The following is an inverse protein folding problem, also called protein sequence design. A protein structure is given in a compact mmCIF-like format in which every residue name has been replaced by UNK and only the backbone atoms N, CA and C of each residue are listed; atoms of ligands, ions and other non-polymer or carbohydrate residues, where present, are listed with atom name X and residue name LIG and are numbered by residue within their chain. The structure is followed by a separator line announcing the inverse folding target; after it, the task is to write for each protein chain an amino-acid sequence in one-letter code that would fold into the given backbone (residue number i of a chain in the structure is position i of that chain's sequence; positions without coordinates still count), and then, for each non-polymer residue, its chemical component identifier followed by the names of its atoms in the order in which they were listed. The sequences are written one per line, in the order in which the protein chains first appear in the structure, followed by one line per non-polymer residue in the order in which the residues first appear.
data_IF_615444385835
#
_entry.id   IF_615444385835
#
_cell.length_a   1.000
_cell.length_b   1.000
_cell.length_c   1.000
_cell.angle_alpha   90.00
_cell.angle_beta   90.00
_cell.angle_gamma   90.00
#
_symmetry.space_group_name_H-M   'P 1'
#
loop_
_entity.id
_entity.type
_entity.pdbx_description
1 polymer ?
#
# COMPACT_ATOMS: atom_id res chain seq x y z
N UNK A 1 36.81 64.91 14.26
CA UNK A 1 36.39 63.38 14.74
C UNK A 1 37.32 62.24 14.18
N UNK A 2 37.69 61.28 15.04
CA UNK A 2 38.37 60.57 15.04
C UNK A 2 37.43 58.82 15.03
N UNK A 3 38.02 58.03 14.57
CA UNK A 3 37.44 56.71 13.79
C UNK A 3 38.70 55.66 14.14
N UNK A 4 38.34 55.05 15.21
CA UNK A 4 39.05 53.43 15.71
C UNK A 4 37.83 52.28 15.82
N UNK A 5 37.93 51.45 15.39
CA UNK A 5 38.50 49.73 15.50
C UNK A 5 37.50 48.82 15.84
N UNK A 6 37.63 47.69 15.44
CA UNK A 6 37.64 46.28 15.94
C UNK A 6 36.22 45.73 16.20
N UNK A 7 36.07 44.73 15.61
CA UNK A 7 37.03 42.83 14.89
C UNK A 7 36.47 42.17 14.27
N UNK A 8 36.84 41.13 14.05
CA UNK A 8 36.77 39.55 13.47
C UNK A 8 35.51 38.74 13.46
N UNK A 9 35.19 37.89 12.84
CA UNK A 9 36.09 37.02 11.83
C UNK A 9 34.79 35.69 11.62
N UNK A 10 34.66 35.29 10.45
CA UNK A 10 34.24 33.52 10.33
C UNK A 10 34.66 33.08 9.13
N UNK A 11 35.32 32.06 9.11
CA UNK A 11 36.53 31.38 8.05
C UNK A 11 35.97 30.91 6.82
N UNK A 12 35.53 30.91 5.93
CA UNK A 12 35.51 29.58 4.44
C UNK A 12 36.57 28.42 4.55
N UNK A 13 35.48 27.19 4.95
CA UNK A 13 36.83 25.80 4.43
C UNK A 13 36.33 26.08 2.63
N UNK A 14 38.06 26.11 2.31
CA UNK A 14 38.04 25.29 1.13
C UNK A 14 37.77 24.02 1.26
N UNK A 15 37.48 22.72 0.25
CA UNK A 15 37.69 21.34 0.36
C UNK A 15 38.43 21.93 -0.90
N UNK A 16 39.71 20.83 -0.82
CA UNK A 16 40.26 20.54 -2.11
C UNK A 16 39.84 19.48 -2.59
N UNK A 17 39.49 19.42 -3.96
CA UNK A 17 39.27 17.82 -4.76
C UNK A 17 40.92 17.14 -5.50
N UNK A 18 41.27 16.05 -5.26
CA UNK A 18 42.02 15.37 -5.59
C UNK A 18 41.77 14.77 -6.52
N UNK A 19 42.48 14.59 -7.70
CA UNK A 19 42.62 13.80 -8.89
C UNK A 19 43.26 12.69 -9.33
N UNK A 20 42.26 11.71 -9.15
CA UNK A 20 42.84 10.68 -9.73
C UNK A 20 42.89 10.35 -11.48
N UNK A 21 44.03 10.02 -12.32
CA UNK A 21 44.23 9.84 -13.47
C UNK A 21 45.13 8.38 -13.70
N UNK A 22 44.62 7.52 -14.51
CA UNK A 22 45.35 6.50 -15.69
C UNK A 22 44.40 5.65 -15.54
N UNK A 23 44.24 4.74 -16.86
CA UNK A 23 44.44 4.75 -18.03
C UNK A 23 43.35 3.76 -18.75
N UNK A 24 43.68 4.15 -19.81
CA UNK A 24 42.35 2.56 -20.96
C UNK A 24 43.35 1.68 -21.34
N UNK A 25 42.45 0.21 -21.33
CA UNK A 25 42.66 -0.67 -22.18
C UNK A 25 43.55 -1.37 -22.76
N UNK A 26 43.32 -2.65 -22.80
CA UNK A 26 43.42 -3.95 -23.75
C UNK A 26 42.94 -5.09 -23.26
N UNK A 27 42.36 -6.12 -23.57
CA UNK A 27 42.21 -7.56 -24.11
C UNK A 27 42.88 -8.16 -24.65
N UNK A 28 43.47 -9.56 -23.98
CA UNK A 28 43.81 -10.64 -24.22
C UNK A 28 43.06 -12.00 -23.56
N UNK A 29 43.08 -13.47 -24.50
CA UNK A 29 42.16 -14.36 -24.40
C UNK A 29 42.56 -15.44 -23.25
N UNK A 30 41.75 -16.08 -22.76
CA UNK A 30 41.81 -17.73 -21.96
C UNK A 30 43.02 -18.46 -22.70
N UNK A 31 43.23 -19.35 -21.60
CA UNK A 31 43.88 -20.44 -21.21
C UNK A 31 43.32 -21.40 -20.27
N UNK A 32 42.30 -22.86 -20.30
CA UNK A 32 42.99 -23.20 -19.37
C UNK A 32 43.52 -24.39 -18.75
N UNK A 33 43.93 -25.05 -17.78
CA UNK A 33 44.15 -26.27 -17.39
C UNK A 33 44.38 -26.72 -16.08
N UNK A 34 43.89 -27.43 -15.45
CA UNK A 34 44.25 -28.52 -14.42
C UNK A 34 45.49 -28.41 -13.77
N UNK A 35 45.52 -28.78 -12.36
CA UNK A 35 46.83 -29.44 -11.56
C UNK A 35 46.11 -29.61 -10.01
N UNK A 36 45.53 -30.20 -9.54
CA UNK A 36 46.16 -30.25 -7.46
C UNK A 36 46.94 -31.88 -7.81
N UNK A 37 47.38 -32.29 -6.56
CA UNK A 37 47.32 -32.21 -5.58
C UNK A 37 48.78 -32.78 -4.89
N UNK A 38 48.66 -31.88 -3.39
CA UNK A 38 50.53 -32.99 -2.98
C UNK A 38 50.75 -32.06 -1.61
N UNK A 39 50.32 -31.96 0.18
CA UNK A 39 50.63 -32.97 1.16
C UNK A 39 52.18 -32.57 1.39
N UNK A 40 52.17 -32.28 2.65
CA UNK A 40 52.38 -33.10 4.03
C UNK A 40 52.90 -32.12 4.87
N UNK A 41 52.34 -32.24 6.48
CA UNK A 41 52.87 -32.93 7.44
C UNK A 41 53.64 -31.45 8.42
N UNK A 42 53.58 -30.86 9.72
CA UNK A 42 52.91 -31.57 11.18
C UNK A 42 53.89 -30.70 12.13
N UNK A 43 52.77 -30.33 13.20
CA UNK A 43 53.89 -30.16 14.55
C UNK A 43 52.66 -29.96 15.38
N UNK A 44 51.76 -31.19 16.44
CA UNK A 44 51.92 -30.78 18.01
C UNK A 44 51.39 -29.21 18.35
N UNK A 45 50.08 -29.02 19.34
CA UNK A 45 49.52 -30.23 20.29
C UNK A 45 49.14 -28.76 20.97
N UNK A 46 48.65 -28.75 21.74
CA UNK A 46 48.10 -29.02 23.27
C UNK A 46 46.70 -28.74 24.14
N UNK A 47 46.00 -29.53 24.17
CA UNK A 47 44.79 -29.91 25.03
C UNK A 47 44.65 -28.94 26.02
N UNK A 48 43.50 -28.17 26.34
CA UNK A 48 42.62 -28.76 27.14
C UNK A 48 41.29 -28.58 27.29
N UNK A 49 40.63 -29.13 28.33
CA UNK A 49 39.23 -30.56 28.54
C UNK A 49 38.47 -29.50 29.53
N UNK A 50 37.15 -30.32 29.14
CA UNK A 50 36.33 -29.61 30.57
C UNK A 50 34.99 -28.72 29.78
N UNK A 51 33.65 -28.95 29.19
CA UNK A 51 32.85 -29.88 29.55
C UNK A 51 31.73 -29.55 30.60
N UNK A 52 30.80 -29.09 30.56
CA UNK A 52 29.62 -29.38 31.45
C UNK A 52 28.47 -28.82 29.98
N UNK A 53 27.76 -29.98 29.96
CA UNK A 53 26.03 -29.71 29.37
C UNK A 53 24.77 -29.76 30.28
N UNK A 54 23.65 -28.78 30.17
CA UNK A 54 22.97 -28.85 30.95
C UNK A 54 21.69 -29.88 29.89
N UNK A 55 20.80 -30.50 31.03
CA UNK A 55 19.86 -31.60 31.29
C UNK A 55 18.67 -30.81 30.42
N UNK A 56 17.94 -31.44 29.68
CA UNK A 56 16.40 -31.57 28.87
C UNK A 56 15.75 -32.15 30.21
N UNK A 57 14.73 -31.67 30.44
CA UNK A 57 13.57 -31.98 31.41
C UNK A 57 12.48 -31.95 30.90
N UNK A 58 11.94 -32.68 30.22
CA UNK A 58 11.26 -33.21 29.43
C UNK A 58 10.13 -34.40 30.79
N UNK A 59 9.01 -33.47 31.05
CA UNK A 59 7.73 -34.12 32.28
C UNK A 59 6.78 -34.42 31.35
N UNK A 60 6.64 -35.85 30.89
CA UNK A 60 5.13 -36.29 30.23
C UNK A 60 4.41 -36.37 31.77
N UNK A 61 3.45 -35.93 31.74
CA UNK A 61 2.45 -36.17 32.41
C UNK A 61 1.23 -36.65 31.73
N UNK A 62 1.71 -38.10 32.56
CA UNK A 62 0.65 -39.07 31.75
C UNK A 62 -0.80 -38.90 32.28
N UNK A 63 -1.87 -38.55 31.19
CA UNK A 63 -3.57 -38.04 31.49
C UNK A 63 -4.07 -39.55 31.43
N UNK A 64 -4.50 -40.21 32.06
CA UNK A 64 -5.12 -41.53 31.80
C UNK A 64 -6.93 -41.23 31.90
N UNK A 65 -7.38 -41.51 30.46
CA UNK A 65 -8.34 -41.11 30.07
C UNK A 65 -9.60 -41.67 31.16
N UNK A 66 -10.81 -41.41 31.38
CA UNK A 66 -11.91 -42.23 31.76
C UNK A 66 -12.62 -42.59 30.71
N UNK A 67 -12.98 -44.10 30.02
CA UNK A 67 -13.74 -44.46 29.80
C UNK A 67 -15.62 -44.50 29.79
N UNK A 68 -15.78 -43.26 28.94
CA UNK A 68 -17.27 -43.13 29.33
C UNK A 68 -17.68 -43.06 28.16
N UNK A 69 -18.27 -44.40 28.09
CA UNK A 69 -19.64 -44.40 26.88
C UNK A 69 -21.06 -43.84 27.39
N UNK A 70 -21.15 -43.22 26.41
CA UNK A 70 -22.70 -42.64 26.06
C UNK A 70 -23.20 -42.26 24.69
N UNK A 71 -23.66 -42.87 23.62
CA UNK A 71 -24.85 -43.01 22.49
C UNK A 71 -25.92 -41.97 23.34
N UNK A 72 -26.22 -41.26 22.30
CA UNK A 72 -27.75 -41.06 21.64
C UNK A 72 -27.31 -39.76 20.79
N UNK A 73 -28.50 -40.12 19.61
CA UNK A 73 -29.13 -39.44 18.33
C UNK A 73 -28.15 -37.54 18.08
N UNK A 74 -28.19 -38.70 16.57
CA UNK A 74 -28.52 -37.39 15.37
C UNK A 74 -29.62 -37.03 15.45
N UNK A 75 -29.59 -35.46 15.02
CA UNK A 75 -30.57 -35.02 14.38
C UNK A 75 -30.41 -33.97 13.45
N UNK A 76 -30.62 -34.19 12.02
CA UNK A 76 -30.63 -33.63 11.32
C UNK A 76 -31.83 -32.57 11.07
N UNK A 77 -30.90 -31.25 10.78
CA UNK A 77 -32.29 -30.47 10.22
C UNK A 77 -32.41 -30.16 8.76
N UNK A 78 -33.17 -30.55 8.10
CA UNK A 78 -33.72 -30.82 6.68
C UNK A 78 -33.65 -28.77 6.21
N UNK A 79 -32.35 -29.26 5.36
CA UNK A 79 -31.87 -27.97 4.57
C UNK A 79 -33.21 -28.06 3.40
N UNK A 80 -34.17 -26.58 4.08
CA UNK A 80 -35.23 -25.66 2.82
C UNK A 80 -34.06 -25.35 1.75
N UNK A 81 -34.31 -25.84 0.57
CA UNK A 81 -33.67 -25.14 -0.53
C UNK A 81 -34.61 -23.94 -0.68
N UNK A 82 -33.98 -22.50 -0.81
CA UNK A 82 -34.69 -21.74 -1.33
C UNK A 82 -33.83 -20.68 -2.05
N UNK A 83 -34.26 -20.61 -3.35
CA UNK A 83 -33.55 -20.19 -4.38
C UNK A 83 -33.55 -18.53 -4.13
N UNK A 84 -32.58 -17.49 -4.04
CA UNK A 84 -33.51 -16.31 -4.11
C UNK A 84 -31.96 -15.29 -5.26
N UNK A 85 -31.70 -15.61 -6.36
CA UNK A 85 -30.87 -14.34 -7.24
C UNK A 85 -31.46 -13.63 -6.70
N UNK A 86 -30.05 -12.30 -6.44
CA UNK A 86 -30.22 -10.95 -5.98
C UNK A 86 -29.20 -10.34 -6.38
N UNK A 87 -29.05 -9.56 -7.28
CA UNK A 87 -28.09 -8.52 -8.00
C UNK A 87 -26.48 -8.24 -6.58
N UNK A 88 -25.84 -8.26 -7.48
CA UNK A 88 -24.40 -7.64 -6.81
C UNK A 88 -24.39 -5.90 -7.76
N UNK A 89 -25.26 -5.33 -7.36
CA UNK A 89 -25.09 -3.75 -7.81
C UNK A 89 -25.50 -2.33 -7.16
N UNK A 90 -24.76 -1.98 -6.18
CA UNK A 90 -24.86 -0.96 -5.90
C UNK A 90 -23.45 -1.04 -4.62
N UNK A 91 -22.58 0.09 -4.69
CA UNK A 91 -21.79 0.89 -3.85
C UNK A 91 -22.53 1.43 -3.04
N UNK A 92 -22.21 1.50 -1.34
CA UNK A 92 -22.88 2.18 -0.68
C UNK A 92 -22.48 3.63 -0.94
N UNK A 93 -23.84 4.63 -1.56
CA UNK A 93 -23.47 6.36 -1.47
C UNK A 93 -23.33 6.99 -0.18
N UNK A 94 -22.92 7.41 0.68
CA UNK A 94 -22.93 8.06 1.51
C UNK A 94 -23.64 9.81 1.26
N UNK A 95 -24.60 9.62 1.67
CA UNK A 95 -25.77 11.51 1.51
C UNK A 95 -25.30 11.79 2.22
N UNK A 96 -24.55 13.13 2.01
CA UNK A 96 -24.57 14.51 3.22
C UNK A 96 -25.98 14.66 3.20
N UNK A 97 -27.05 14.94 4.12
CA UNK A 97 -28.32 15.42 4.26
C UNK A 97 -28.15 16.69 4.42
N UNK A 98 -28.35 17.68 3.31
CA UNK A 98 -28.18 19.00 2.94
C UNK A 98 -29.86 19.48 3.97
N UNK A 99 -30.07 20.23 5.23
CA UNK A 99 -31.17 21.26 5.52
C UNK A 99 -31.63 22.39 4.12
N UNK A 100 -32.86 22.28 3.85
CA UNK A 100 -33.13 23.29 3.39
C UNK A 100 -33.85 24.50 4.58
N UNK A 101 -33.50 25.61 3.58
CA UNK A 101 -34.79 26.84 3.89
C UNK A 101 -34.71 27.74 3.27
N UNK A 102 -35.97 28.46 2.29
CA UNK A 102 -35.84 29.74 2.19
C UNK A 102 -36.02 30.20 1.15
N UNK A 103 -36.88 30.63 0.23
CA UNK A 103 -37.86 31.31 -0.96
C UNK A 103 -37.51 32.64 0.09
N UNK A 104 -37.17 33.73 -0.93
CA UNK A 104 -37.46 35.50 -1.15
C UNK A 104 -36.88 35.76 -1.94
N UNK A 105 -37.71 36.59 -3.43
CA UNK A 105 -37.59 37.51 -4.18
C UNK A 105 -36.57 37.93 -5.53
N UNK A 106 -37.37 37.81 -6.12
CA UNK A 106 -36.50 38.26 -7.62
C UNK A 106 -36.71 39.88 -7.64
N UNK A 107 -36.24 40.42 -8.09
CA UNK A 107 -36.09 41.95 -9.36
C UNK A 107 -35.14 41.20 -10.22
N UNK A 108 -36.04 42.57 -11.68
CA UNK A 108 -35.32 41.88 -12.68
C UNK A 108 -33.75 42.94 -12.91
N UNK A 109 -33.31 42.20 -13.62
CA UNK A 109 -32.00 42.78 -14.65
C UNK A 109 -30.44 42.98 -14.27
N UNK A 110 -29.94 41.83 -14.90
CA UNK A 110 -28.57 41.94 -15.33
C UNK A 110 -28.42 40.56 -16.14
N UNK A 111 -28.31 40.42 -17.27
CA UNK A 111 -27.85 38.74 -18.43
C UNK A 111 -26.26 39.23 -18.11
N UNK A 112 -25.94 38.29 -17.08
CA UNK A 112 -24.52 37.71 -16.82
C UNK A 112 -24.30 36.39 -17.82
N UNK A 113 -24.01 36.13 -19.24
CA UNK A 113 -23.66 35.79 -19.49
C UNK A 113 -22.12 34.83 -19.02
N UNK A 114 -22.74 34.24 -17.29
CA UNK A 114 -22.14 33.40 -16.77
C UNK A 114 -21.77 32.25 -17.95
N UNK A 115 -20.35 31.90 -18.14
CA UNK A 115 -20.27 30.72 -18.17
C UNK A 115 -20.47 29.61 -16.88
N UNK A 116 -21.57 29.16 -16.79
CA UNK A 116 -21.35 28.43 -16.01
C UNK A 116 -20.41 26.77 -15.82
N UNK A 117 -19.44 27.42 -15.12
CA UNK A 117 -18.32 26.63 -14.87
C UNK A 117 -19.31 25.10 -14.09
N UNK A 118 -19.20 24.00 -14.55
CA UNK A 118 -19.63 23.02 -13.76
C UNK A 118 -18.78 22.70 -12.92
N UNK A 119 -19.49 22.69 -11.72
CA UNK A 119 -19.14 22.37 -10.65
C UNK A 119 -19.09 20.76 -10.01
N UNK A 120 -18.56 20.34 -11.46
CA UNK A 120 -18.34 18.91 -11.41
C UNK A 120 -17.25 18.75 -10.24
N UNK A 121 -16.95 17.77 -9.67
CA UNK A 121 -15.51 17.32 -9.30
C UNK A 121 -14.77 16.65 -10.36
N UNK A 122 -13.56 16.84 -9.92
CA UNK A 122 -12.37 16.56 -11.12
C UNK A 122 -12.28 15.18 -11.58
N UNK A 123 -12.19 14.91 -13.00
CA UNK A 123 -12.18 13.62 -13.66
C UNK A 123 -11.52 12.54 -12.60
N UNK A 124 -11.98 11.26 -12.38
CA UNK A 124 -11.63 10.36 -11.86
C UNK A 124 -10.73 9.17 -12.69
N UNK A 125 -9.51 8.84 -12.43
CA UNK A 125 -9.51 7.41 -13.22
C UNK A 125 -8.91 6.82 -11.90
N UNK A 126 -8.62 5.55 -11.99
CA UNK A 126 -8.36 4.47 -10.86
C UNK A 126 -7.29 3.85 -11.68
N UNK A 127 -6.20 3.41 -10.40
CA UNK A 127 -5.13 2.68 -10.68
C UNK A 127 -5.42 1.11 -11.13
N UNK A 128 -4.98 0.27 -12.45
CA UNK A 128 -4.97 -0.38 -13.20
C UNK A 128 -4.47 -1.76 -12.33
N UNK A 129 -3.72 -1.74 -12.05
CA UNK A 129 -2.75 -2.52 -10.96
C UNK A 129 -1.84 -1.59 -9.90
N UNK A 130 -0.92 -1.95 -9.34
CA UNK A 130 0.54 -1.09 -8.40
C UNK A 130 0.71 -0.22 -9.74
N UNK A 131 0.53 0.74 -9.62
CA UNK A 131 0.97 2.17 -10.43
C UNK A 131 1.89 3.37 -9.47
N UNK A 132 3.00 3.80 -10.33
CA UNK A 132 4.06 4.72 -9.89
C UNK A 132 3.78 5.83 -9.67
N UNK A 133 4.04 6.62 -8.40
CA UNK A 133 3.45 8.07 -8.60
C UNK A 133 4.72 8.50 -8.60
N UNK A 134 5.05 9.68 -9.51
CA UNK A 134 6.07 10.41 -9.74
C UNK A 134 6.28 11.66 -8.83
N UNK A 135 7.22 12.31 -8.52
CA UNK A 135 6.86 13.90 -7.63
C UNK A 135 6.14 14.90 -8.65
N UNK A 136 5.70 15.51 -7.46
CA UNK A 136 5.13 16.96 -8.27
C UNK A 136 6.12 17.72 -9.12
N UNK A 137 7.31 17.52 -8.39
CA UNK A 137 8.32 18.75 -8.77
C UNK A 137 9.87 17.96 -9.59
N UNK A 138 9.26 16.82 -10.18
CA UNK A 138 10.33 15.85 -10.58
C UNK A 138 9.76 14.33 -11.66
N UNK A 139 10.07 14.69 -12.88
CA UNK A 139 8.75 13.60 -13.90
C UNK A 139 9.98 12.18 -13.87
N UNK A 140 11.17 12.13 -12.90
CA UNK A 140 11.76 10.72 -12.74
C UNK A 140 11.75 10.20 -11.37
N UNK A 141 11.41 11.38 -10.30
CA UNK A 141 11.65 10.29 -9.52
C UNK A 141 10.54 10.03 -8.98
N UNK A 142 10.40 8.74 -8.52
CA UNK A 142 9.24 7.69 -7.90
C UNK A 142 9.05 8.50 -6.26
N UNK A 143 8.27 9.07 -5.91
CA UNK A 143 7.10 9.56 -5.15
C UNK A 143 6.96 8.52 -4.23
N UNK A 144 6.35 7.18 -5.24
CA UNK A 144 5.56 6.21 -4.40
C UNK A 144 4.94 5.30 -5.33
N UNK A 145 4.45 4.24 -4.69
CA UNK A 145 3.49 3.21 -4.99
C UNK A 145 1.73 3.64 -4.60
N UNK A 146 1.05 3.44 -5.64
CA UNK A 146 -0.73 3.21 -5.61
C UNK A 146 -1.07 2.14 -5.66
N UNK A 147 -1.77 2.00 -4.87
CA UNK A 147 -3.21 0.31 -4.72
C UNK A 147 -4.00 0.23 -5.87
N UNK A 148 -4.09 -1.00 -6.45
CA UNK A 148 -4.93 -1.04 -7.85
C UNK A 148 -6.37 -0.15 -7.29
N UNK A 149 -6.74 -0.08 -7.95
CA UNK A 149 -8.59 0.43 -7.95
C UNK A 149 -8.23 1.84 -6.74
N UNK A 150 -7.29 2.65 -6.45
CA UNK A 150 -7.25 3.82 -5.55
C UNK A 150 -7.87 4.69 -6.87
N UNK A 151 -8.73 5.60 -6.50
CA UNK A 151 -9.42 6.33 -7.18
C UNK A 151 -8.26 7.71 -7.22
N UNK A 152 -7.88 8.56 -8.33
CA UNK A 152 -7.25 9.53 -8.63
C UNK A 152 -8.02 10.68 -9.22
N UNK A 153 -7.64 12.00 -8.72
CA UNK A 153 -8.38 12.66 -9.23
C UNK A 153 -7.20 13.60 -10.13
N UNK A 154 -7.85 13.49 -11.57
CA UNK A 154 -6.90 14.26 -12.61
C UNK A 154 -7.14 15.42 -12.51
N UNK A 155 -6.11 15.83 -12.59
CA UNK A 155 -5.91 17.23 -12.93
C UNK A 155 -5.34 17.81 -14.52
N UNK A 156 -4.41 18.76 -15.12
CA UNK A 156 -3.92 19.15 -16.31
C UNK A 156 -3.48 17.71 -16.82
N UNK A 157 -3.35 17.69 -17.96
CA UNK A 157 -2.28 16.84 -18.82
C UNK A 157 -0.62 17.36 -18.24
N UNK A 158 0.46 16.57 -18.20
CA UNK A 158 1.47 16.92 -18.00
C UNK A 158 2.19 17.69 -19.23
N UNK A 159 2.24 18.89 -18.85
CA UNK A 159 3.45 19.23 -19.73
C UNK A 159 4.71 18.92 -20.27
N UNK A 160 5.61 18.25 -18.75
CA UNK A 160 6.49 17.70 -19.09
C UNK A 160 6.81 15.95 -19.87
N UNK A 161 5.54 15.35 -20.03
CA UNK A 161 5.44 14.66 -20.37
C UNK A 161 3.86 13.96 -21.11
N UNK A 162 3.80 14.03 -22.01
CA UNK A 162 2.36 13.55 -22.55
C UNK A 162 1.58 12.40 -22.50
N UNK A 163 2.26 11.21 -21.95
CA UNK A 163 2.01 9.76 -21.67
C UNK A 163 1.47 9.77 -19.43
N UNK A 164 1.49 11.14 -19.35
CA UNK A 164 1.11 11.20 -18.13
C UNK A 164 0.34 12.10 -17.74
N UNK A 165 -0.63 12.04 -16.61
CA UNK A 165 -1.54 13.17 -16.07
C UNK A 165 -1.00 13.73 -14.71
N UNK A 166 -1.03 14.74 -14.71
CA UNK A 166 -1.28 15.36 -12.92
C UNK A 166 -2.21 14.82 -12.28
N UNK A 167 -2.27 14.03 -10.89
CA UNK A 167 -3.28 13.57 -10.07
C UNK A 167 -3.13 14.06 -8.46
N UNK A 168 -4.18 13.78 -8.08
CA UNK A 168 -4.51 14.20 -6.47
C UNK A 168 -4.73 12.87 -5.68
N UNK A 169 -4.03 12.71 -4.62
CA UNK A 169 -4.87 11.55 -4.10
C UNK A 169 -5.30 11.98 -2.30
N UNK A 170 -5.80 12.09 -1.68
CA UNK A 170 -6.64 12.68 -0.58
C UNK A 170 -7.27 11.66 -0.01
N UNK A 171 -6.45 11.48 1.61
CA UNK A 171 -6.55 10.21 2.78
C UNK A 171 -5.90 10.95 3.82
N UNK A 172 -5.77 9.65 4.51
CA UNK A 172 -5.05 10.00 5.84
C UNK A 172 -4.00 9.22 6.23
N UNK A 173 -3.06 9.75 6.86
CA UNK A 173 -2.30 9.11 7.56
C UNK A 173 -2.08 9.21 9.08
N UNK A 174 -0.86 8.57 9.22
CA UNK A 174 -0.59 8.69 10.85
C UNK A 174 0.33 10.01 10.90
N UNK A 175 0.08 10.69 12.01
CA UNK A 175 1.09 11.48 12.75
C UNK A 175 2.35 10.84 12.76
N UNK A 176 3.72 11.40 12.27
CA UNK A 176 4.79 10.82 12.23
C UNK A 176 5.42 9.66 11.57
N UNK A 177 4.22 9.01 11.19
CA UNK A 177 4.58 8.02 10.06
C UNK A 177 3.86 8.11 8.69
N UNK A 178 4.56 9.68 7.70
CA UNK A 178 4.02 9.75 6.21
C UNK A 178 4.18 8.72 5.09
N UNK A 179 4.29 7.50 5.22
CA UNK A 179 4.70 7.03 4.39
C UNK A 179 3.98 5.93 3.90
N UNK A 180 2.68 5.97 4.47
CA UNK A 180 1.33 5.39 4.09
C UNK A 180 0.61 6.07 4.05
N UNK A 181 -0.32 6.03 2.74
CA UNK A 181 -1.90 7.06 2.99
C UNK A 181 -2.75 5.98 3.07
N UNK A 182 -3.69 5.84 3.94
CA UNK A 182 -5.08 5.21 4.23
C UNK A 182 -6.62 5.71 3.46
N UNK A 183 -7.03 5.17 3.69
CA UNK A 183 -7.99 5.36 2.87
C UNK A 183 -9.39 6.30 3.79
N UNK A 184 -9.13 5.95 5.28
CA UNK A 184 -9.90 6.59 6.70
C UNK A 184 -9.48 6.05 7.44
N UNK A 185 -9.04 6.95 8.72
CA UNK A 185 -8.41 6.54 10.02
C UNK A 185 -9.28 5.11 10.31
N UNK A 186 -8.34 4.59 10.93
CA UNK A 186 -8.63 2.91 12.20
C UNK A 186 -9.02 1.79 10.13
N UNK A 187 -8.84 2.21 9.37
CA UNK A 187 -9.21 1.16 7.93
C UNK A 187 -8.00 1.41 7.34
N UNK A 188 -7.43 -0.09 7.65
CA UNK A 188 -6.23 -0.53 6.95
C UNK A 188 -5.97 -0.72 5.11
N UNK A 189 -6.69 -0.16 4.74
CA UNK A 189 -7.35 0.20 3.46
C UNK A 189 -6.05 1.23 2.80
N UNK A 190 -4.72 0.85 2.45
CA UNK A 190 -3.80 1.44 1.48
C UNK A 190 -4.49 2.13 0.37
N UNK A 191 -4.62 3.48 0.40
CA UNK A 191 -4.33 4.35 -1.09
C UNK A 191 -3.03 4.31 -1.70
N UNK A 192 -1.75 4.56 -1.27
CA UNK A 192 -0.39 5.18 -1.64
C UNK A 192 0.35 4.46 -1.02
N UNK A 193 1.77 3.84 -0.79
CA UNK A 193 3.10 4.13 -0.11
C UNK A 193 4.51 4.48 -0.44
N UNK A 194 4.78 5.82 -0.01
CA UNK A 194 5.47 6.89 -0.39
C UNK A 194 7.26 6.10 -0.16
N UNK A 195 8.20 6.31 -1.34
CA UNK A 195 9.28 5.42 -1.10
C UNK A 195 10.29 6.44 -0.79
N UNK A 196 10.25 7.83 -0.75
CA UNK A 196 10.63 8.68 -0.15
C UNK A 196 10.07 9.96 0.89
N UNK A 197 10.00 11.19 1.26
CA UNK A 197 9.99 12.06 1.95
C UNK A 197 8.98 12.73 0.68
N UNK A 198 8.09 13.38 1.13
CA UNK A 198 6.87 13.81 -0.50
C UNK A 198 7.20 15.71 -0.45
N UNK A 199 7.60 16.39 0.88
CA UNK A 199 8.16 17.73 0.48
C UNK A 199 7.29 18.31 0.26
N UNK A 200 6.96 19.36 -1.04
CA UNK A 200 5.91 20.13 -1.32
C UNK A 200 4.78 19.62 -1.92
N UNK A 201 5.26 18.09 -2.21
CA UNK A 201 4.06 17.25 -2.85
C UNK A 201 2.99 16.88 -2.02
N UNK A 202 2.97 16.77 -0.82
CA UNK A 202 2.42 17.01 0.60
C UNK A 202 1.55 18.05 1.17
N UNK A 203 0.35 18.02 0.93
CA UNK A 203 -0.45 18.92 2.11
C UNK A 203 -1.39 18.34 2.95
N UNK A 204 -1.04 19.06 4.18
CA UNK A 204 -2.35 18.32 5.68
C UNK A 204 -3.29 19.47 5.37
N UNK A 205 -4.60 19.31 5.77
CA UNK A 205 -5.38 19.65 5.95
C UNK A 205 -6.61 19.85 6.88
N UNK A 206 -6.19 19.12 7.73
CA UNK A 206 -6.85 18.82 8.89
C UNK A 206 -6.21 17.01 9.65
N UNK A 207 -7.01 17.11 11.37
CA UNK A 207 -6.38 15.82 11.66
C UNK A 207 -7.94 15.26 12.85
N UNK A 208 -7.48 14.17 13.28
CA UNK A 208 -8.64 14.11 14.21
C UNK A 208 -7.66 12.66 14.88
N UNK A 209 -8.58 12.25 16.39
CA UNK A 209 -7.53 11.39 16.99
C UNK A 209 -8.44 10.47 17.70
N UNK A 210 -8.64 8.94 16.79
CA UNK A 210 -9.29 7.54 17.25
C UNK A 210 -9.25 7.46 18.89
N UNK A 211 -10.44 6.51 18.74
CA UNK A 211 -10.51 5.67 19.94
C UNK A 211 -9.09 5.20 20.79
N UNK A 212 -8.54 4.40 20.22
CA UNK A 212 -7.15 4.00 20.62
C UNK A 212 -6.18 4.90 20.67
N UNK A 213 -6.22 6.95 20.84
CA UNK A 213 -5.36 7.76 20.71
C UNK A 213 -4.33 7.68 19.70
N UNK A 214 -4.30 7.26 18.69
CA UNK A 214 -3.78 7.43 17.35
C UNK A 214 -3.85 8.70 16.65
N UNK A 215 -3.34 9.39 16.28
CA UNK A 215 -3.58 10.84 15.84
C UNK A 215 -3.14 10.72 14.59
N UNK A 216 -4.14 11.22 13.68
CA UNK A 216 -4.13 10.98 11.94
C UNK A 216 -4.42 12.18 11.37
N UNK A 217 -3.61 12.13 10.29
CA UNK A 217 -3.67 13.60 9.66
C UNK A 217 -4.58 13.28 8.18
N UNK A 218 -5.00 14.48 7.68
CA UNK A 218 -5.79 14.37 6.32
C UNK A 218 -4.91 14.86 5.40
N UNK A 219 -4.49 14.71 4.35
CA UNK A 219 -3.60 15.05 3.50
C UNK A 219 -3.93 14.69 1.96
N UNK A 220 -3.30 15.33 1.32
CA UNK A 220 -3.74 15.72 0.01
C UNK A 220 -2.37 15.53 -0.98
N UNK A 221 -2.01 14.59 -1.41
CA UNK A 221 -0.75 13.78 -2.40
C UNK A 221 -0.65 14.55 -3.70
N UNK A 222 -0.05 15.21 -4.31
CA UNK A 222 -0.02 15.50 -5.71
C UNK A 222 1.15 15.08 -6.22
N UNK A 223 0.84 14.79 -7.65
CA UNK A 223 2.22 13.54 -8.15
C UNK A 223 1.27 13.38 -9.97
N UNK A 224 2.59 12.28 -10.23
CA UNK A 224 1.73 12.53 -12.07
C UNK A 224 1.46 11.10 -12.44
N UNK A 225 1.26 10.03 -12.66
CA UNK A 225 0.92 9.43 -13.27
C UNK A 225 0.55 8.71 -14.52
N UNK A 226 1.68 7.79 -15.31
CA UNK A 226 1.29 7.34 -16.74
C UNK A 226 0.04 7.22 -17.08
N UNK A 227 -0.37 7.30 -17.69
CA UNK A 227 -1.69 6.97 -18.69
C UNK A 227 -2.05 5.44 -18.17
N UNK A 228 -1.23 4.92 -19.26
CA UNK A 228 -1.20 3.12 -19.16
C UNK A 228 -1.41 2.46 -17.99
N UNK A 229 -1.18 3.64 -16.82
CA UNK A 229 -1.60 2.42 -15.43
C UNK A 229 -2.76 2.63 -14.88
N UNK A 230 -3.68 3.29 -15.59
CA UNK A 230 -4.96 3.78 -14.86
C UNK A 230 -5.97 3.39 -16.38
N UNK A 231 -7.44 3.66 -15.48
CA UNK A 231 -8.00 2.95 -16.02
C UNK A 231 -9.71 4.01 -15.77
N UNK A 232 -10.63 4.62 -16.46
CA UNK A 232 -11.93 5.54 -16.39
C UNK A 232 -12.54 4.88 -15.45
N UNK A 233 -12.66 3.45 -15.67
CA UNK A 233 -14.09 2.78 -14.75
C UNK A 233 -13.56 1.79 -14.08
N UNK A 234 -13.68 1.93 -12.32
CA UNK A 234 -13.23 0.88 -11.00
C UNK A 234 -13.62 -0.63 -11.74
N UNK A 235 -14.63 -0.50 -12.19
CA UNK A 235 -15.35 -1.80 -12.27
C UNK A 235 -14.19 -2.70 -13.42
N UNK A 236 -13.76 -1.88 -13.94
CA UNK A 236 -12.58 -3.01 -14.92
C UNK A 236 -11.71 -3.90 -14.18
N UNK A 237 -11.29 -2.81 -12.87
CA UNK A 237 -10.36 -3.47 -11.99
C UNK A 237 -11.02 -4.61 -11.13
N UNK A 238 -12.17 -4.18 -10.42
CA UNK A 238 -13.08 -4.93 -9.69
C UNK A 238 -13.82 -6.44 -10.21
N UNK A 239 -13.68 -6.37 -11.92
CA UNK A 239 -13.73 -7.74 -12.54
C UNK A 239 -12.63 -8.16 -13.03
N UNK A 240 -11.52 -7.87 -12.91
CA UNK A 240 -10.10 -8.46 -12.93
C UNK A 240 -9.80 -9.21 -11.71
N UNK A 241 -10.07 -8.31 -10.59
CA UNK A 241 -9.97 -9.01 -8.88
C UNK A 241 -10.55 -10.30 -8.57
N UNK A 242 -11.75 -9.86 -9.21
CA UNK A 242 -13.07 -11.29 -8.60
C UNK A 242 -12.62 -12.12 -9.74
N UNK A 243 -12.47 -12.13 -10.86
CA UNK A 243 -12.35 -13.33 -11.45
C UNK A 243 -10.92 -14.08 -10.89
N UNK A 244 -9.64 -13.27 -10.87
CA UNK A 244 -8.45 -13.82 -10.00
C UNK A 244 -8.39 -14.31 -8.39
N UNK A 245 -9.36 -14.09 -7.79
CA UNK A 245 -9.74 -14.44 -6.80
C UNK A 245 -10.62 -15.72 -6.19
N UNK A 246 -11.57 -15.85 -7.35
CA UNK A 246 -12.36 -16.92 -7.35
C UNK A 246 -11.34 -18.06 -8.36
N UNK A 247 -10.61 -17.63 -9.61
CA UNK A 247 -9.48 -18.73 -9.74
C UNK A 247 -8.55 -19.37 -8.97
N UNK A 248 -7.58 -18.37 -7.80
CA UNK A 248 -6.68 -18.63 -7.40
C UNK A 248 -7.02 -19.08 -5.20
N UNK A 249 -8.15 -18.93 -5.36
CA UNK A 249 -8.89 -19.18 -3.70
C UNK A 249 -10.20 -19.87 -3.64
N UNK A 250 -10.46 -20.69 -5.13
CA UNK A 250 -11.63 -21.84 -4.42
C UNK A 250 -10.77 -23.21 -5.00
N UNK A 251 -9.44 -22.96 -5.58
CA UNK A 251 -9.00 -24.11 -5.72
C UNK A 251 -8.58 -25.50 -4.62
N UNK A 252 -8.47 -25.06 -3.13
CA UNK A 252 -8.66 -25.72 -1.52
C UNK A 252 -9.35 -26.18 -0.84
N UNK A 253 -10.94 -25.10 -0.78
CA UNK A 253 -11.70 -24.63 -0.46
C UNK A 253 -12.70 -23.61 -0.84
N UNK A 254 -13.74 -24.04 -0.22
CA UNK A 254 -14.54 -23.21 -0.81
C UNK A 254 -14.77 -21.62 -0.45
N UNK A 255 -14.78 -20.95 -1.61
CA UNK A 255 -14.38 -19.40 -1.71
C UNK A 255 -15.18 -18.74 -0.53
N UNK A 256 -14.59 -17.73 0.16
CA UNK A 256 -14.92 -17.15 0.92
C UNK A 256 -16.13 -15.98 0.34
N UNK A 257 -16.34 -15.40 1.07
CA UNK A 257 -17.71 -14.39 0.65
C UNK A 257 -16.79 -12.93 1.16
N UNK A 258 -16.22 -11.86 0.27
CA UNK A 258 -15.97 -10.84 0.59
C UNK A 258 -16.27 -10.19 1.77
N UNK A 259 -17.67 -10.36 2.00
CA UNK A 259 -18.46 -9.44 3.11
C UNK A 259 -18.27 -10.51 4.79
N UNK A 260 -17.73 -11.84 4.34
CA UNK A 260 -17.44 -12.65 5.97
C UNK A 260 -16.46 -12.02 7.02
N UNK A 261 -15.74 -11.26 6.41
CA UNK A 261 -14.66 -10.18 7.23
C UNK A 261 -14.51 -9.16 6.91
N UNK A 262 -14.06 -8.47 7.53
CA UNK A 262 -13.42 -6.61 7.82
C UNK A 262 -12.75 -6.41 6.89
N UNK A 263 -12.55 -5.54 6.48
CA UNK A 263 -11.42 -4.55 5.72
C UNK A 263 -10.19 -4.73 6.38
N UNK A 264 -10.28 -5.23 7.48
CA UNK A 264 -9.07 -4.88 8.46
C UNK A 264 -8.54 -6.61 8.78
N UNK A 265 -9.40 -7.42 8.70
CA UNK A 265 -8.91 -8.73 9.13
C UNK A 265 -8.67 -9.48 7.24
N UNK A 266 -8.51 -9.11 6.45
CA UNK A 266 -8.67 -9.13 5.22
C UNK A 266 -6.98 -9.43 4.67
N UNK A 267 -6.57 -8.31 4.79
CA UNK A 267 -4.54 -8.71 5.22
C UNK A 267 -4.32 -9.50 5.50
N UNK A 268 -4.53 -9.98 7.15
CA UNK A 268 -4.34 -10.92 8.07
C UNK A 268 -4.49 -12.17 7.15
N UNK A 269 -5.82 -12.74 6.83
CA UNK A 269 -6.58 -13.90 6.28
C UNK A 269 -5.30 -14.52 4.76
N UNK A 270 -5.28 -13.11 3.77
CA UNK A 270 -4.96 -13.31 2.69
C UNK A 270 -3.27 -13.78 2.80
N UNK A 271 -2.44 -13.14 4.05
CA UNK A 271 -1.36 -13.39 3.78
C UNK A 271 -1.11 -14.27 4.04
N UNK A 272 -1.72 -15.58 4.82
CA UNK A 272 -1.65 -17.00 5.35
C UNK A 272 -1.98 -17.60 3.88
N UNK A 273 -2.65 -17.41 3.06
CA UNK A 273 -2.85 -18.39 1.94
C UNK A 273 -2.28 -17.60 1.02
N UNK A 274 -1.89 -16.46 0.76
CA UNK A 274 -0.88 -15.99 -0.44
C UNK A 274 0.05 -17.03 -1.03
N UNK A 275 1.07 -17.38 -0.16
CA UNK A 275 1.98 -18.42 -0.62
C UNK A 275 1.13 -20.02 -1.31
N UNK A 276 0.15 -20.52 -0.56
CA UNK A 276 -0.60 -21.75 -1.04
C UNK A 276 -0.80 -21.51 -1.99
N UNK A 277 -1.67 -20.35 -2.30
CA UNK A 277 -2.63 -19.77 -3.57
C UNK A 277 -1.66 -19.72 -4.92
N UNK A 278 -0.45 -19.34 -4.62
CA UNK A 278 1.06 -19.35 -5.64
C UNK A 278 0.61 -17.38 -6.49
N UNK A 279 0.23 -16.49 -5.02
CA UNK A 279 -0.07 -15.56 -5.53
C UNK A 279 1.38 -14.26 -5.37
N UNK A 280 1.52 -14.19 -7.00
CA UNK A 280 2.59 -13.29 -7.05
C UNK A 280 1.86 -11.65 -6.19
N UNK A 281 3.06 -10.93 -6.20
CA UNK A 281 3.04 -9.82 -5.30
C UNK A 281 1.96 -8.70 -5.82
N UNK A 282 1.23 -8.71 -7.16
CA UNK A 282 0.32 -7.38 -7.79
C UNK A 282 -0.39 -8.09 -7.63
N UNK A 283 -1.23 -9.79 -8.06
CA UNK A 283 -2.20 -10.35 -7.82
C UNK A 283 -2.49 -10.66 -6.60
N UNK A 284 -1.97 -10.34 -5.73
CA UNK A 284 -1.78 -10.25 -4.09
C UNK A 284 -2.93 -8.92 -3.81
N UNK A 285 -1.99 -7.94 -4.36
CA UNK A 285 -2.61 -6.51 -3.81
C UNK A 285 -3.90 -6.03 -4.50
N UNK A 286 -4.17 -6.92 -5.87
CA UNK A 286 -5.42 -6.93 -6.60
C UNK A 286 -6.45 -7.54 -5.67
N UNK A 287 -6.44 -8.73 -5.58
CA UNK A 287 -7.32 -9.53 -4.64
C UNK A 287 -7.33 -8.34 -2.82
N UNK A 288 -6.46 -7.95 -2.16
CA UNK A 288 -6.59 -7.81 -1.17
C UNK A 288 -7.34 -6.46 -1.23
N UNK A 289 -6.83 -5.20 -1.81
CA UNK A 289 -8.01 -4.35 -2.60
C UNK A 289 -9.12 -4.78 -2.29
N UNK A 290 -9.63 -5.39 -3.83
CA UNK A 290 -10.97 -5.88 -3.92
C UNK A 290 -11.76 -6.39 -2.64
N UNK A 291 -10.83 -7.61 -1.91
CA UNK A 291 -11.28 -7.56 -0.68
C UNK A 291 -11.90 -6.78 0.75
N UNK A 292 -11.25 -5.92 0.56
CA UNK A 292 -11.30 -5.19 1.28
C UNK A 292 -12.29 -3.85 1.11
N UNK A 293 -12.14 -3.37 -0.21
CA UNK A 293 -13.63 -2.42 -0.53
C UNK A 293 -14.81 -3.10 -1.14
N UNK A 294 -15.04 -4.76 -0.86
CA UNK A 294 -15.99 -5.18 -1.16
C UNK A 294 -16.72 -6.13 0.66
N UNK A 295 -15.80 -5.76 1.57
CA UNK A 295 -15.86 -6.15 3.29
C UNK A 295 -16.60 -6.03 3.90
N UNK A 296 -17.39 -6.50 4.89
CA UNK A 296 -18.13 -6.54 5.75
C UNK A 296 -17.94 -4.58 6.49
N UNK A 297 -19.18 -3.55 5.97
CA UNK A 297 -18.46 -2.28 6.78
C UNK A 297 -17.87 -2.70 8.35
N UNK A 298 -17.02 -1.80 8.81
CA UNK A 298 -17.46 -1.80 10.46
C UNK A 298 -18.26 -0.72 10.76
N UNK A 299 -19.29 -1.44 11.82
CA UNK A 299 -19.98 -0.52 12.74
C UNK A 299 -19.71 -0.09 13.91
#
# INVERSE_FOLDING_TARGET
MCSIIFSAQIRQRYFMACPVKVMAGKRVRAYSLMGTPGRALSATSLCWTMSTPMPFGSSTTKWQSPQGSSRIAHVEPRAKRVGLEHDVNEAPNYKSAFYGRHVFGMPCGCVWSGISGDSGSPPRVYAKGIAQLFGCDSHNDILGLVTPGTALAVGQADAGNPESDVVRISGWTMEGASSVIYEAPDLRIKLATLSRFPGSCLTIDGSQTDPYGNKWQRVTISGRVEKRGVVADVRTVWRQASKLYAAKCSRCHGLHHPSQFTANQWPGILQTMAKNAGLQEEQKALIEKYLQTHARAIE
#
